data_IF_139688725929
#
_entry.id   IF_139688725929
#
_cell.length_a   1.000
_cell.length_b   1.000
_cell.length_c   1.000
_cell.angle_alpha   90.00
_cell.angle_beta   90.00
_cell.angle_gamma   90.00
#
_symmetry.space_group_name_H-M   'P 1'
#
loop_
_entity.id
_entity.type
_entity.pdbx_description
1 polymer ?
#
# COMPACT_ATOMS: atom_id res chain seq x y z
N UNK A 1 -8.49 17.66 13.47
CA UNK A 1 -7.51 17.86 12.93
C UNK A 1 -7.08 17.21 11.44
N UNK A 2 -7.78 17.91 10.14
CA UNK A 2 -7.06 17.08 8.89
C UNK A 2 -5.87 17.67 8.25
N UNK A 3 -5.29 16.25 7.86
CA UNK A 3 -4.19 16.59 6.88
C UNK A 3 -4.50 16.63 5.52
N UNK A 4 -3.52 16.92 4.52
CA UNK A 4 -3.67 16.42 2.97
C UNK A 4 -2.42 15.46 2.82
N UNK A 5 -3.18 14.08 2.44
CA UNK A 5 -2.21 12.88 2.22
C UNK A 5 -2.37 12.44 0.92
N UNK A 6 -3.04 13.42 0.25
CA UNK A 6 -2.91 13.10 -1.17
C UNK A 6 -1.75 12.39 -1.70
N UNK A 7 -0.73 12.94 -1.86
CA UNK A 7 0.57 12.08 -2.50
C UNK A 7 0.89 10.74 -1.79
N UNK A 8 0.96 10.49 -0.97
CA UNK A 8 0.68 9.25 0.04
C UNK A 8 0.04 8.23 0.16
N UNK A 9 -1.17 9.18 0.11
CA UNK A 9 -2.48 7.61 -0.46
C UNK A 9 -2.45 7.55 -1.87
N UNK A 10 -1.97 8.70 -2.41
CA UNK A 10 -1.70 8.20 -4.54
C UNK A 10 -0.50 6.62 -4.66
N UNK A 11 0.47 6.91 -4.07
CA UNK A 11 1.00 6.33 -4.10
C UNK A 11 0.93 4.55 -3.64
N UNK A 12 0.56 4.60 -2.52
CA UNK A 12 -0.54 3.53 -1.86
C UNK A 12 -1.46 2.53 -2.81
N UNK A 13 -2.47 3.77 -3.37
CA UNK A 13 -3.34 3.14 -4.32
C UNK A 13 -2.53 3.06 -5.45
N UNK A 14 -1.50 3.51 -6.42
CA UNK A 14 -1.01 3.08 -7.40
C UNK A 14 -0.06 1.79 -7.17
N UNK A 15 0.32 1.69 -6.02
CA UNK A 15 0.64 0.15 -5.62
C UNK A 15 -0.22 -0.94 -6.09
N UNK A 16 -1.38 -0.80 -5.26
CA UNK A 16 -2.49 -1.68 -5.27
C UNK A 16 -2.68 -1.64 -6.72
N UNK A 17 -3.06 -0.70 -7.65
CA UNK A 17 -3.34 -0.70 -9.29
C UNK A 17 -2.20 -1.39 -9.97
N UNK A 18 -1.47 -0.96 -9.27
CA UNK A 18 -0.28 -2.09 -10.44
C UNK A 18 -0.31 -3.72 -9.97
N UNK A 19 -0.37 -4.43 -8.43
CA UNK A 19 -0.71 -5.41 -8.34
C UNK A 19 -2.27 -5.64 -8.54
N UNK A 20 -2.83 -4.71 -9.61
CA UNK A 20 -4.22 -5.71 -9.83
C UNK A 20 -5.57 -6.24 -9.37
N UNK A 21 -6.12 -7.27 -9.07
CA UNK A 21 -6.88 -7.81 -8.69
C UNK A 21 -6.31 -9.20 -7.12
N UNK A 22 -5.31 -8.83 -7.63
CA UNK A 22 -4.66 -9.80 -6.31
C UNK A 22 -4.42 -9.32 -5.03
N UNK A 23 -4.20 -7.72 -5.31
CA UNK A 23 -4.12 -7.22 -3.49
C UNK A 23 -2.77 -7.56 -3.22
N UNK A 24 -2.75 -6.68 -2.00
CA UNK A 24 -1.80 -7.06 -0.77
C UNK A 24 -2.19 -7.21 0.44
N UNK A 25 -1.57 -8.07 1.09
CA UNK A 25 -2.08 -7.96 2.51
C UNK A 25 -1.21 -7.10 3.61
N UNK A 26 -1.78 -6.62 4.30
CA UNK A 26 -1.47 -5.24 5.12
C UNK A 26 -0.19 -5.02 5.18
N UNK A 27 0.78 -6.18 5.41
CA UNK A 27 2.57 -6.02 5.74
C UNK A 27 2.87 -6.09 4.81
N UNK A 28 2.16 -6.52 3.47
CA UNK A 28 3.50 -7.00 2.31
C UNK A 28 3.24 -5.61 1.95
N UNK A 29 1.95 -4.74 2.12
CA UNK A 29 1.55 -3.59 0.98
C UNK A 29 2.35 -2.18 1.80
N UNK A 30 2.77 -2.57 3.04
CA UNK A 30 3.47 -1.81 3.77
C UNK A 30 4.72 -2.07 3.68
N UNK A 31 5.54 -2.59 3.45
CA UNK A 31 6.88 -3.39 2.80
C UNK A 31 7.23 -2.85 1.38
N UNK A 32 6.27 -2.89 0.78
CA UNK A 32 6.55 -2.50 -0.87
C UNK A 32 6.50 -1.35 -0.88
N UNK A 33 5.86 0.00 -0.42
CA UNK A 33 5.12 1.20 -0.10
C UNK A 33 6.67 1.84 0.43
N UNK A 34 6.78 1.13 1.60
CA UNK A 34 8.03 1.85 2.50
C UNK A 34 9.91 1.43 2.03
N UNK A 35 9.44 0.41 0.83
CA UNK A 35 10.34 0.17 0.08
C UNK A 35 11.41 -0.47 0.48
N UNK A 36 11.25 -1.60 1.52
CA UNK A 36 11.51 -2.52 3.01
C UNK A 36 11.21 -3.80 2.38
N UNK A 37 10.18 -4.52 1.55
CA UNK A 37 10.35 -5.29 1.58
C UNK A 37 11.70 -6.74 0.88
N UNK A 38 12.39 -7.44 2.02
CA UNK A 38 13.47 -8.27 1.20
C UNK A 38 12.48 -9.78 0.55
N UNK A 39 13.04 -10.15 -0.84
CA UNK A 39 12.08 -11.12 -1.37
C UNK A 39 13.08 -11.48 -2.06
N UNK A 40 13.60 -13.13 -1.90
CA UNK A 40 14.23 -13.92 -2.74
C UNK A 40 13.86 -14.04 -4.39
N UNK A 41 13.95 -13.02 -5.40
CA UNK A 41 13.25 -12.90 -6.65
C UNK A 41 13.14 -14.18 -7.38
N UNK A 42 12.19 -15.21 -7.32
CA UNK A 42 12.35 -16.40 -8.33
C UNK A 42 11.65 -16.06 -9.67
N UNK A 43 11.85 -15.22 -10.21
CA UNK A 43 11.53 -14.87 -11.54
C UNK A 43 10.49 -15.12 -12.50
N UNK A 44 9.01 -14.98 -11.25
CA UNK A 44 7.81 -15.05 -11.61
C UNK A 44 7.31 -13.91 -12.10
N UNK A 45 6.33 -13.77 -13.00
CA UNK A 45 5.78 -12.54 -13.90
C UNK A 45 5.09 -10.94 -12.23
N UNK A 46 4.43 -12.00 -11.09
CA UNK A 46 3.79 -11.25 -10.15
C UNK A 46 5.58 -10.91 -9.18
N UNK A 47 6.38 -11.62 -9.45
CA UNK A 47 7.64 -11.51 -8.41
C UNK A 47 8.31 -9.52 -9.51
N UNK A 48 8.39 -10.15 -10.82
CA UNK A 48 9.19 -9.00 -11.74
C UNK A 48 8.02 -7.27 -11.46
N UNK A 49 6.80 -7.53 -11.33
CA UNK A 49 5.85 -6.51 -10.69
C UNK A 49 6.09 -5.86 -9.02
N UNK A 50 5.95 -6.87 -8.80
CA UNK A 50 6.71 -6.20 -7.31
C UNK A 50 8.28 -5.26 -7.02
N UNK A 51 8.97 -5.95 -8.26
CA UNK A 51 10.16 -5.34 -7.97
C UNK A 51 9.99 -4.34 -8.50
N UNK A 52 9.22 -3.85 -9.34
CA UNK A 52 9.30 -2.99 -10.13
C UNK A 52 8.76 -2.02 -9.22
N UNK A 53 7.28 -2.36 -8.90
CA UNK A 53 6.97 -1.44 -7.90
C UNK A 53 7.62 -0.90 -6.88
N UNK A 54 8.44 -1.19 -6.30
CA UNK A 54 9.09 -1.27 -5.30
C UNK A 54 10.17 -0.21 -5.62
N UNK A 55 10.76 0.03 -6.52
CA UNK A 55 12.09 0.96 -7.17
C UNK A 55 11.00 1.87 -7.21
N UNK A 56 9.64 2.54 -7.62
CA UNK A 56 9.06 3.00 -8.18
C UNK A 56 8.64 3.88 -6.86
N UNK A 57 8.20 3.07 -6.23
CA UNK A 57 8.22 3.46 -4.86
C UNK A 57 9.16 4.40 -3.61
N UNK A 58 10.15 3.55 -3.67
CA UNK A 58 11.72 4.10 -3.11
C UNK A 58 11.66 5.55 -3.73
N UNK A 59 11.77 5.87 -5.16
CA UNK A 59 12.08 7.07 -5.68
C UNK A 59 10.82 8.31 -5.56
N UNK A 60 9.48 7.80 -5.50
CA UNK A 60 8.57 8.57 -5.44
C UNK A 60 8.84 8.94 -3.58
N UNK A 61 9.01 8.27 -2.88
CA UNK A 61 9.18 8.48 -1.31
C UNK A 61 10.32 9.63 -1.26
N UNK A 62 12.04 9.16 -1.91
CA UNK A 62 12.68 10.44 -1.78
C UNK A 62 12.27 12.07 -2.02
N UNK A 63 11.70 11.77 -3.35
CA UNK A 63 11.06 13.14 -3.24
C UNK A 63 10.19 13.91 -2.47
N UNK A 64 9.37 12.43 -2.19
CA UNK A 64 8.01 13.39 -1.31
C UNK A 64 8.67 13.64 0.40
N UNK A 65 9.70 12.90 0.62
CA UNK A 65 10.81 13.28 2.15
C UNK A 65 11.36 14.89 1.91
N UNK A 66 11.49 14.89 0.78
CA UNK A 66 12.41 16.40 0.39
C UNK A 66 11.82 17.47 0.27
N UNK A 67 10.62 17.11 -0.37
CA UNK A 67 9.63 18.51 -0.90
C UNK A 67 9.00 18.61 0.61
N UNK A 68 8.64 17.91 1.33
CA UNK A 68 7.31 18.34 2.29
C UNK A 68 7.86 18.18 3.90
N UNK A 69 8.89 18.00 3.98
CA UNK A 69 9.88 18.20 5.32
C UNK A 69 8.67 16.50 6.43
N UNK A 70 8.34 15.48 5.50
CA UNK A 70 7.77 14.80 6.19
C UNK A 70 8.23 13.74 7.06
N UNK A 71 8.23 13.17 7.91
CA UNK A 71 8.59 11.83 8.60
C UNK A 71 9.13 11.04 7.73
N UNK A 72 9.77 9.86 8.01
CA UNK A 72 10.44 8.69 7.27
C UNK A 72 9.15 7.85 6.84
N UNK A 73 9.22 7.38 5.55
CA UNK A 73 8.04 6.19 5.84
C UNK A 73 8.38 5.11 5.82
N UNK A 74 8.41 4.58 7.28
CA UNK A 74 8.50 3.43 7.56
C UNK A 74 7.45 2.37 7.15
N UNK A 75 7.70 1.00 7.22
CA UNK A 75 6.18 0.36 6.95
C UNK A 75 5.12 0.23 7.97
N UNK A 76 5.33 1.09 9.29
CA UNK A 76 4.66 1.18 10.32
C UNK A 76 3.65 2.27 9.96
N UNK A 77 4.49 3.20 9.32
CA UNK A 77 3.97 4.57 9.10
C UNK A 77 2.71 4.06 7.83
N UNK A 78 3.27 3.34 6.72
CA UNK A 78 2.02 3.19 5.36
C UNK A 78 1.21 2.12 6.04
N UNK A 79 1.31 1.02 7.06
CA UNK A 79 0.45 0.73 7.88
C UNK A 79 -0.90 1.08 8.79
N UNK A 80 0.04 1.93 8.72
CA UNK A 80 -1.47 3.01 9.58
C UNK A 80 -2.13 4.09 8.54
N UNK A 81 -1.80 5.03 7.52
CA UNK A 81 -2.10 5.53 6.61
C UNK A 81 -3.15 3.85 5.80
N UNK A 82 -2.45 3.27 5.37
CA UNK A 82 -4.01 2.20 5.29
C UNK A 82 -4.87 1.83 5.57
N UNK A 83 -4.87 1.71 7.11
CA UNK A 83 -6.07 1.43 7.80
C UNK A 83 -7.09 2.97 7.55
N UNK A 84 -6.61 4.02 7.97
CA UNK A 84 -6.87 4.78 7.86
C UNK A 84 -7.83 5.70 6.40
N UNK A 85 -6.88 4.91 5.30
CA UNK A 85 -7.73 4.93 4.34
C UNK A 85 -8.34 3.50 3.84
N UNK A 86 -8.51 2.75 4.68
CA UNK A 86 -9.49 1.54 4.63
C UNK A 86 -10.83 2.06 5.19
N UNK A 87 -10.95 2.91 6.68
CA UNK A 87 -11.92 3.23 7.37
C UNK A 87 -12.88 4.32 6.48
N UNK A 88 -12.01 4.88 5.63
CA UNK A 88 -12.66 6.29 4.91
C UNK A 88 -13.03 5.70 3.72
N UNK A 89 -12.41 4.37 3.02
CA UNK A 89 -13.37 3.51 2.34
C UNK A 89 -12.81 3.78 0.69
N UNK A 90 -11.30 4.49 1.10
CA UNK A 90 -10.40 4.34 -0.34
C UNK A 90 -9.48 3.05 -0.56
N UNK A 91 -9.61 2.19 0.33
CA UNK A 91 -9.09 0.90 0.60
C UNK A 91 -10.22 -0.02 1.13
N UNK A 92 -10.54 -1.38 0.37
CA UNK A 92 -10.92 -2.51 1.44
C UNK A 92 -10.62 -3.41 1.46
N UNK A 93 -10.86 -4.17 2.32
CA UNK A 93 -10.39 -5.54 2.73
C UNK A 93 -11.32 -6.29 2.00
N UNK A 94 -9.99 -7.57 1.79
CA UNK A 94 -11.08 -8.52 0.78
C UNK A 94 -10.30 -9.95 1.64
N UNK A 95 -10.64 -11.11 3.01
CA UNK A 95 -10.21 -12.34 2.88
C UNK A 95 -10.51 -13.17 1.78
N UNK A 96 -8.84 -13.28 1.74
CA UNK A 96 -8.61 -14.77 0.38
C UNK A 96 -8.11 -16.02 0.87
N UNK A 97 -8.07 -16.91 0.39
CA UNK A 97 -7.66 -17.97 0.36
C UNK A 97 -6.60 -18.14 -0.45
N UNK A 98 -5.19 -18.78 -0.18
CA UNK A 98 -4.06 -18.80 -1.04
C UNK A 98 -3.69 -20.19 -0.99
N UNK A 99 -3.78 -21.08 -2.05
CA UNK A 99 -3.37 -22.27 -1.83
C UNK A 99 -1.68 -22.07 -1.78
N UNK A 100 -0.89 -22.33 -0.96
CA UNK A 100 0.45 -22.67 -1.05
C UNK A 100 0.90 -23.78 -2.18
N UNK A 101 1.69 -23.85 -2.73
CA UNK A 101 2.27 -24.51 -3.65
C UNK A 101 1.65 -26.16 -3.46
N UNK A 102 1.38 -26.81 -4.61
CA UNK A 102 1.15 -28.07 -4.69
C UNK A 102 1.84 -29.03 -3.85
N UNK A 103 1.38 -29.41 -3.26
CA UNK A 103 1.70 -30.54 -2.38
C UNK A 103 1.94 -30.66 -0.93
N UNK A 104 1.43 -29.37 -0.13
CA UNK A 104 1.06 -29.40 1.24
C UNK A 104 -0.33 -28.62 1.56
N UNK A 105 -1.30 -28.97 1.50
CA UNK A 105 -2.54 -28.25 1.58
C UNK A 105 -2.77 -27.60 3.50
N UNK A 106 -2.13 -26.55 3.19
CA UNK A 106 -2.68 -25.43 4.14
C UNK A 106 -3.29 -24.01 3.35
N UNK A 107 -4.20 -24.21 3.40
CA UNK A 107 -5.28 -23.27 3.29
C UNK A 107 -4.85 -22.32 4.00
N UNK A 108 -3.52 -21.18 3.39
CA UNK A 108 -3.77 -19.63 4.48
C UNK A 108 -4.46 -19.00 3.89
N UNK A 109 -5.51 -18.37 4.72
CA UNK A 109 -6.75 -17.12 4.88
C UNK A 109 -5.41 -16.29 5.26
N UNK A 110 -5.53 -15.03 4.13
CA UNK A 110 -5.20 -13.96 4.36
C UNK A 110 -5.89 -12.32 4.06
N UNK A 111 -6.25 -11.43 4.78
CA UNK A 111 -7.00 -9.94 4.67
C UNK A 111 -5.91 -9.63 3.29
N UNK A 112 -6.04 -8.96 2.28
CA UNK A 112 -5.66 -8.18 1.45
C UNK A 112 -6.36 -6.75 1.46
N UNK A 113 -6.00 -5.40 0.76
CA UNK A 113 -6.10 -4.66 0.40
C UNK A 113 -6.52 -5.19 -0.88
N UNK A 114 -7.50 -4.24 -1.17
CA UNK A 114 -7.67 -3.47 -2.87
C UNK A 114 -8.45 -2.28 -2.89
N UNK A 115 -8.08 -1.46 -4.13
CA UNK A 115 -8.86 -0.75 -4.17
C UNK A 115 -10.26 -0.11 -3.67
N UNK A 116 -10.65 0.72 -3.08
CA UNK A 116 -12.37 1.21 -2.62
C UNK A 116 -13.06 1.62 -3.54
N UNK A 117 -14.18 2.21 -3.55
CA UNK A 117 -14.47 2.89 -4.47
C UNK A 117 -14.33 4.53 -4.46
N UNK A 118 -14.13 4.79 -3.66
CA UNK A 118 -13.32 6.53 -3.56
C UNK A 118 -11.82 6.17 -3.53
N UNK A 119 -10.74 5.55 -3.43
CA UNK A 119 -9.90 5.06 -4.11
C UNK A 119 -9.86 4.78 -5.97
N UNK A 120 -10.81 4.49 -6.52
CA UNK A 120 -10.66 4.23 -7.71
C UNK A 120 -11.31 5.74 -8.39
N UNK A 121 -12.57 6.30 -7.41
CA UNK A 121 -12.63 7.81 -7.75
C UNK A 121 -11.21 8.67 -7.85
N UNK A 122 -10.54 8.60 -6.47
CA UNK A 122 -9.31 9.11 -6.46
C UNK A 122 -8.41 9.44 -7.29
N UNK A 123 -7.85 8.31 -7.85
CA UNK A 123 -6.74 8.11 -8.74
C UNK A 123 -7.71 9.21 -9.96
N UNK A 124 -8.94 8.37 -10.52
CA UNK A 124 -9.41 9.07 -11.88
C UNK A 124 -9.85 10.56 -11.43
N UNK A 125 -10.24 11.07 -10.90
CA UNK A 125 -9.93 12.78 -10.84
C UNK A 125 -9.14 13.50 -9.77
N UNK A 126 -7.89 12.90 -9.38
CA UNK A 126 -7.05 13.57 -8.87
C UNK A 126 -7.60 14.28 -7.59
N UNK A 127 -8.35 14.40 -7.07
CA UNK A 127 -9.21 14.76 -5.92
C UNK A 127 -8.13 14.62 -4.86
N UNK A 128 -7.95 15.58 -4.05
CA UNK A 128 -7.20 15.54 -2.68
C UNK A 128 -7.96 14.63 -2.12
N UNK A 129 -6.82 14.03 -0.97
CA UNK A 129 -7.07 13.05 -0.02
C UNK A 129 -6.77 13.96 1.35
N UNK A 130 -8.07 13.87 2.34
CA UNK A 130 -7.96 14.31 3.50
C UNK A 130 -7.92 13.68 4.79
N UNK A 131 -7.07 13.45 5.62
CA UNK A 131 -7.79 12.58 6.65
C UNK A 131 -7.01 12.72 8.07
N UNK A 132 -7.72 12.41 9.20
CA UNK A 132 -6.74 12.91 10.24
C UNK A 132 -5.44 12.52 10.98
N UNK A 133 -4.65 13.42 11.19
CA UNK A 133 -3.44 13.60 11.43
C UNK A 133 -3.72 11.95 12.52
N UNK A 134 -2.17 10.70 11.91
CA UNK A 134 -2.77 9.66 12.70
C UNK A 134 -2.22 10.12 14.27
N UNK A 135 -2.49 9.46 15.15
CA UNK A 135 -1.62 9.29 16.61
C UNK A 135 -0.24 9.09 16.73
N UNK A 136 -0.16 8.27 16.41
CA UNK A 136 1.66 8.32 16.22
C UNK A 136 2.54 9.42 15.48
N UNK A 137 2.05 10.58 15.08
CA UNK A 137 2.80 11.47 14.49
C UNK A 137 2.58 12.54 15.51
N UNK A 138 1.24 12.48 16.14
CA UNK A 138 1.12 13.88 17.33
C UNK A 138 2.01 13.68 18.48
N UNK A 139 2.71 12.46 18.86
CA UNK A 139 3.93 12.37 19.80
C UNK A 139 4.96 11.62 19.24
#
# INVERSE_FOLDING_TARGET
>A
VERDYTDEARLILMTLESMGSDGLSQTKLAQVVAGTLKFQWRKSGVEARLYQTIQVCKAAKEKLSEQQGRPRWTADYVRELASLLASRGYLRTQTRNFSAKAGRERNVTYNVYLIGQRGSEALRRQSKIMLPIPDYIRN
#
